data_IF_930685478648
#
_entry.id   IF_930685478648
#
_cell.length_a   1.000
_cell.length_b   1.000
_cell.length_c   1.000
_cell.angle_alpha   90.00
_cell.angle_beta   90.00
_cell.angle_gamma   90.00
#
_symmetry.space_group_name_H-M   'P 1'
#
loop_
_entity.id
_entity.type
_entity.pdbx_description
1 polymer ?
#
# COMPACT_ATOMS: atom_id res chain seq x y z
N UNK A 1 10.04 16.95 4.66
CA UNK A 1 8.64 16.54 3.70
C UNK A 1 9.05 15.21 3.83
N UNK A 2 8.30 14.21 4.84
CA UNK A 2 8.89 12.94 4.44
C UNK A 2 7.15 12.00 3.69
N UNK A 3 7.70 11.50 2.43
CA UNK A 3 7.10 10.52 1.46
C UNK A 3 6.96 9.39 2.39
N UNK A 4 5.49 8.98 2.48
CA UNK A 4 5.21 7.75 3.66
C UNK A 4 4.39 6.37 2.91
N UNK A 5 4.92 5.86 2.82
CA UNK A 5 4.24 4.37 1.70
C UNK A 5 3.69 3.53 2.90
N UNK A 6 2.51 3.01 2.93
CA UNK A 6 1.95 1.78 4.18
C UNK A 6 1.91 0.60 3.44
N UNK A 7 2.45 -0.24 3.89
CA UNK A 7 1.79 -1.39 3.50
C UNK A 7 1.60 -1.91 4.17
N UNK A 8 0.41 -3.14 3.71
CA UNK A 8 -0.82 -3.92 4.83
C UNK A 8 -0.35 -5.44 4.55
N UNK A 9 0.12 -5.98 5.46
CA UNK A 9 0.22 -7.38 5.58
C UNK A 9 -1.01 -7.95 6.28
N UNK A 10 -2.21 -8.36 5.56
CA UNK A 10 -3.26 -8.91 5.94
C UNK A 10 -3.12 -10.45 5.94
N UNK A 11 -3.12 -11.04 7.32
CA UNK A 11 -2.89 -12.54 7.97
C UNK A 11 -4.64 -12.44 7.53
N UNK A 12 -5.44 -12.67 6.61
CA UNK A 12 -6.71 -13.33 6.57
C UNK A 12 -6.79 -15.19 6.54
N UNK A 13 -7.11 -15.54 7.38
CA UNK A 13 -7.01 -17.40 6.92
C UNK A 13 -8.31 -17.15 5.58
N UNK A 14 -7.60 -17.73 4.33
CA UNK A 14 -8.22 -18.06 3.04
C UNK A 14 -9.43 -18.68 2.59
N UNK A 15 -10.45 -19.02 3.81
CA UNK A 15 -11.40 -18.91 4.00
C UNK A 15 -12.71 -18.15 4.62
N UNK A 16 -12.21 -17.09 5.18
CA UNK A 16 -13.42 -16.15 6.18
C UNK A 16 -13.56 -15.07 5.83
N UNK A 17 -14.08 -14.77 4.25
CA UNK A 17 -14.99 -13.87 4.06
C UNK A 17 -16.24 -14.38 2.96
N UNK A 18 -17.73 -14.42 3.67
CA UNK A 18 -18.42 -14.76 2.84
C UNK A 18 -18.92 -13.34 1.96
N UNK A 19 -19.00 -13.39 0.33
CA UNK A 19 -19.07 -12.84 -0.51
C UNK A 19 -20.15 -11.65 -0.24
N UNK A 20 -20.08 -10.94 0.80
CA UNK A 20 -21.24 -9.93 0.71
C UNK A 20 -20.46 -8.16 1.30
N UNK A 21 -20.87 -7.65 0.13
CA UNK A 21 -20.94 -5.74 -0.05
C UNK A 21 -19.40 -5.25 1.09
N UNK A 22 -18.81 -4.32 0.28
CA UNK A 22 -18.09 -3.13 0.49
C UNK A 22 -17.93 -2.35 1.36
N UNK A 23 -17.03 -2.59 2.96
CA UNK A 23 -16.87 -2.16 3.62
C UNK A 23 -14.95 -1.13 3.15
N UNK A 24 -15.34 0.39 2.89
CA UNK A 24 -14.70 1.37 3.05
C UNK A 24 -13.29 1.36 4.14
N UNK A 25 -12.31 0.99 4.25
CA UNK A 25 -10.82 0.94 5.09
C UNK A 25 -10.32 2.20 4.73
N UNK A 26 -11.19 3.45 5.88
CA UNK A 26 -10.37 4.21 6.16
C UNK A 26 -9.06 4.60 6.39
N UNK A 27 -7.83 4.76 5.71
CA UNK A 27 -6.65 5.28 6.95
C UNK A 27 -6.87 6.21 7.59
N UNK A 28 -7.51 6.18 8.57
CA UNK A 28 -7.60 7.52 9.69
C UNK A 28 -7.81 6.70 11.10
N UNK A 29 -7.28 5.72 11.05
CA UNK A 29 -6.90 5.16 12.50
C UNK A 29 -5.66 4.69 12.75
N UNK A 30 -4.44 5.34 12.37
CA UNK A 30 -3.18 4.77 12.78
C UNK A 30 -2.46 5.86 13.04
N UNK A 31 -2.05 5.64 14.45
CA UNK A 31 -1.67 6.53 15.24
C UNK A 31 -1.72 8.05 15.80
N UNK A 32 -2.32 8.06 16.93
CA UNK A 32 -2.25 9.16 17.96
C UNK A 32 -0.87 9.18 19.18
N UNK A 33 0.40 9.60 18.68
CA UNK A 33 0.95 9.37 19.62
C UNK A 33 0.98 9.99 21.15
N UNK A 34 1.29 8.81 21.45
CA UNK A 34 1.65 9.34 23.25
C UNK A 34 2.91 8.84 23.48
N UNK A 35 3.84 9.73 23.93
CA UNK A 35 4.69 9.60 24.84
C UNK A 35 5.95 8.43 24.52
N UNK A 36 6.41 8.34 23.40
CA UNK A 36 7.72 7.09 22.54
C UNK A 36 7.46 5.58 23.00
N UNK A 37 6.34 5.43 22.52
CA UNK A 37 5.76 3.98 22.40
C UNK A 37 4.09 3.95 21.93
N UNK A 38 4.41 2.77 21.02
CA UNK A 38 3.32 2.01 19.91
C UNK A 38 2.15 1.93 20.84
N UNK A 39 0.81 2.40 21.10
CA UNK A 39 -0.35 2.04 22.04
C UNK A 39 -1.31 0.97 20.91
N UNK A 40 -1.44 0.30 21.01
CA UNK A 40 -2.41 -0.78 20.62
C UNK A 40 -4.32 0.16 21.23
N UNK A 41 -4.73 0.84 20.59
CA UNK A 41 -5.87 1.43 20.59
C UNK A 41 -6.86 -0.14 20.36
N UNK A 42 -8.22 -0.32 21.64
CA UNK A 42 -8.94 -1.69 21.88
C UNK A 42 -9.24 -1.77 20.61
N UNK A 43 -8.70 -2.54 19.79
CA UNK A 43 -9.12 -3.45 18.61
C UNK A 43 -10.53 -4.30 18.46
N UNK A 44 -11.19 -4.19 18.05
CA UNK A 44 -12.10 -5.61 17.60
C UNK A 44 -11.47 -6.53 16.94
N UNK A 45 -11.64 -7.80 17.43
CA UNK A 45 -10.99 -9.04 16.92
C UNK A 45 -10.71 -9.17 15.73
N UNK A 46 -11.29 -9.23 14.71
CA UNK A 46 -10.57 -8.46 13.54
C UNK A 46 -9.77 -8.04 12.87
N UNK A 47 -9.35 -6.97 13.77
CA UNK A 47 -8.11 -6.44 13.54
C UNK A 47 -6.71 -7.05 14.13
N UNK A 48 -6.78 -7.77 14.95
CA UNK A 48 -5.84 -8.36 15.30
C UNK A 48 -5.19 -10.03 14.62
N UNK A 49 -5.76 -9.76 13.12
CA UNK A 49 -5.50 -10.06 12.30
C UNK A 49 -4.47 -9.71 11.18
N UNK A 50 -4.36 -8.41 11.29
CA UNK A 50 -3.78 -7.81 10.42
C UNK A 50 -2.36 -6.95 10.68
N UNK A 51 -1.18 -6.87 10.37
CA UNK A 51 0.09 -6.54 10.79
C UNK A 51 0.16 -5.32 9.59
N UNK A 52 0.12 -4.14 10.13
CA UNK A 52 0.32 -3.15 9.19
C UNK A 52 1.93 -2.51 9.15
N UNK A 53 2.47 -2.52 8.66
CA UNK A 53 3.74 -1.74 8.14
C UNK A 53 3.86 -0.91 7.51
N UNK A 54 4.73 0.30 7.95
CA UNK A 54 4.99 1.84 6.90
C UNK A 54 6.49 1.60 6.86
N UNK A 55 6.47 2.23 5.73
CA UNK A 55 8.06 2.01 4.97
C UNK A 55 7.90 3.28 4.37
N UNK A 56 9.42 4.45 4.20
CA UNK A 56 10.07 5.52 3.68
C UNK A 56 10.03 5.54 2.11
N UNK A 57 10.37 4.21 1.74
CA UNK A 57 10.61 3.51 0.44
C UNK A 57 9.99 4.25 -0.59
N UNK A 58 10.68 5.35 -1.53
CA UNK A 58 9.93 6.26 -2.40
C UNK A 58 10.96 6.05 -3.24
N UNK A 59 11.72 5.04 -3.47
CA UNK A 59 12.29 5.03 -4.87
C UNK A 59 12.52 3.18 -5.09
N UNK A 60 12.47 2.82 -6.43
CA UNK A 60 12.30 1.52 -6.74
C UNK A 60 12.61 0.53 -6.02
N UNK A 61 13.94 0.12 -6.02
CA UNK A 61 14.48 -0.24 -5.19
C UNK A 61 14.44 -0.57 -4.09
N UNK A 62 14.29 0.64 -3.30
CA UNK A 62 13.62 0.66 -1.69
C UNK A 62 12.85 -0.16 -1.77
N UNK A 63 10.96 0.00 -2.81
CA UNK A 63 9.83 -0.43 -2.51
C UNK A 63 9.94 -2.18 -2.45
N UNK A 64 10.77 -2.66 -4.07
CA UNK A 64 11.52 -3.68 -4.08
C UNK A 64 11.99 -4.53 -3.09
N UNK A 65 12.93 -3.82 -2.77
CA UNK A 65 13.62 -4.48 -1.36
C UNK A 65 12.51 -5.23 -0.29
N UNK A 66 11.72 -4.22 0.38
CA UNK A 66 10.66 -4.31 1.44
C UNK A 66 10.16 -5.47 1.10
N UNK A 67 9.24 -5.19 -0.33
CA UNK A 67 7.92 -6.17 -0.88
C UNK A 67 8.50 -7.53 -0.82
N UNK A 68 10.20 -7.57 -1.26
CA UNK A 68 10.79 -9.01 -1.77
C UNK A 68 10.87 -9.53 -0.25
N UNK A 69 11.38 -8.98 0.98
CA UNK A 69 11.16 -9.23 1.99
C UNK A 69 10.08 -9.69 2.84
N UNK A 70 8.90 -9.31 2.32
CA UNK A 70 7.32 -9.33 2.80
C UNK A 70 6.94 -10.63 2.11
N UNK A 71 7.23 -10.83 1.09
CA UNK A 71 7.60 -12.23 0.13
C UNK A 71 7.82 -13.15 1.02
N UNK A 72 9.32 -13.78 1.14
CA UNK A 72 9.76 -14.34 1.67
C UNK A 72 9.46 -14.41 3.35
N UNK A 73 9.38 -13.56 3.87
CA UNK A 73 8.96 -13.85 5.43
C UNK A 73 7.16 -14.25 6.06
N UNK A 74 6.48 -13.38 4.59
CA UNK A 74 4.82 -14.20 4.51
C UNK A 74 4.95 -15.49 5.08
N UNK A 75 3.67 -16.11 5.47
CA UNK A 75 2.72 -17.57 6.10
C UNK A 75 2.30 -17.58 4.31
N UNK A 76 2.09 -18.61 3.72
CA UNK A 76 1.65 -19.17 2.68
C UNK A 76 -0.18 -18.74 2.60
N UNK A 77 -0.64 -18.15 3.64
CA UNK A 77 -2.12 -17.57 4.06
C UNK A 77 -1.85 -16.45 4.16
N UNK A 78 -0.86 -15.90 3.85
CA UNK A 78 -1.06 -14.26 4.02
C UNK A 78 -1.13 -13.63 2.69
N UNK A 79 -1.70 -12.49 3.20
CA UNK A 79 -1.73 -11.53 1.92
C UNK A 79 -1.19 -10.36 1.86
N UNK A 80 -0.58 -9.78 0.38
CA UNK A 80 0.35 -8.67 0.83
C UNK A 80 -0.49 -7.14 0.00
N UNK A 81 -1.29 -6.37 0.71
CA UNK A 81 -1.85 -5.34 0.04
C UNK A 81 -1.04 -4.27 0.18
N UNK A 82 -0.41 -3.76 -0.71
CA UNK A 82 0.08 -2.08 -1.22
C UNK A 82 -0.15 -0.86 -1.17
N UNK A 83 -0.54 -0.24 -0.06
CA UNK A 83 -0.32 1.56 -0.80
C UNK A 83 0.66 1.90 -1.22
N UNK A 84 0.49 2.19 -2.24
CA UNK A 84 2.15 3.05 -3.06
C UNK A 84 1.36 4.34 -3.74
N UNK A 85 2.36 5.75 -3.07
CA UNK A 85 2.08 6.87 -4.18
C UNK A 85 3.26 6.86 -4.30
N UNK A 86 3.25 8.08 -5.20
CA UNK A 86 4.36 9.08 -5.39
C UNK A 86 4.00 10.58 -5.20
N UNK A 87 5.20 10.96 -4.96
CA UNK A 87 5.30 12.62 -5.10
C UNK A 87 5.31 13.93 -6.29
N UNK A 88 4.71 14.77 -6.04
CA UNK A 88 4.46 15.84 -7.24
C UNK A 88 6.03 16.52 -7.49
N UNK A 89 6.26 17.04 -8.92
CA UNK A 89 7.14 18.62 -9.03
C UNK A 89 8.50 17.65 -9.02
N UNK A 90 8.95 16.23 -8.82
CA UNK A 90 10.15 15.71 -8.63
C UNK A 90 10.43 14.81 -9.61
N UNK A 91 10.49 13.25 -9.68
CA UNK A 91 10.64 12.40 -10.37
C UNK A 91 9.86 11.55 -10.91
N UNK A 92 9.41 11.79 -12.11
CA UNK A 92 7.78 11.32 -12.67
C UNK A 92 8.32 10.19 -13.37
N UNK A 93 9.61 9.70 -13.63
CA UNK A 93 10.36 8.54 -14.45
C UNK A 93 10.08 7.44 -13.59
N UNK A 94 9.91 7.52 -12.15
CA UNK A 94 9.39 6.26 -11.36
C UNK A 94 8.47 5.55 -11.11
N UNK A 95 7.32 6.48 -11.15
CA UNK A 95 5.93 6.69 -11.21
C UNK A 95 5.71 5.43 -12.02
N UNK A 96 5.74 5.55 -12.80
CA UNK A 96 5.40 3.70 -13.72
C UNK A 96 6.17 2.71 -13.33
N UNK A 97 7.50 2.62 -12.94
CA UNK A 97 8.02 1.36 -12.07
C UNK A 97 7.69 1.10 -10.80
N UNK A 98 7.10 2.12 -10.07
CA UNK A 98 7.22 1.88 -8.93
C UNK A 98 5.67 1.26 -8.64
N UNK A 99 4.60 1.44 -9.78
CA UNK A 99 3.28 0.94 -9.70
C UNK A 99 3.70 -0.22 -10.21
N UNK A 100 4.46 -0.78 -11.32
CA UNK A 100 4.88 -1.97 -11.59
C UNK A 100 5.43 -3.01 -10.55
N UNK A 101 6.69 -2.21 -9.69
CA UNK A 101 7.09 -3.33 -9.03
C UNK A 101 6.00 -3.94 -8.06
N UNK A 102 5.18 -2.78 -7.33
CA UNK A 102 3.94 -2.90 -6.02
C UNK A 102 3.07 -4.41 -6.86
N UNK A 103 2.44 -4.04 -8.45
CA UNK A 103 1.70 -5.25 -8.54
C UNK A 103 2.29 -6.35 -8.96
N UNK A 104 3.71 -6.43 -9.02
CA UNK A 104 4.58 -7.69 -9.50
C UNK A 104 4.12 -8.25 -7.58
N UNK A 105 4.75 -8.02 -7.10
CA UNK A 105 5.24 -7.96 -5.41
C UNK A 105 4.22 -8.12 -4.62
N UNK A 106 2.72 -7.44 -4.63
CA UNK A 106 1.89 -7.66 -3.83
C UNK A 106 0.52 -8.73 -4.31
N UNK A 107 -0.48 -8.90 -3.57
CA UNK A 107 -1.73 -9.62 -4.37
C UNK A 107 -2.73 -8.67 -4.45
N UNK A 108 -2.55 -7.29 -4.29
CA UNK A 108 -3.34 -6.28 -4.48
C UNK A 108 -2.77 -5.29 -3.74
N UNK A 109 -3.04 -4.00 -5.30
CA UNK A 109 -1.98 -2.69 -4.80
C UNK A 109 -3.50 -1.62 -4.88
N UNK A 110 -2.73 -0.87 -4.45
CA UNK A 110 -4.03 0.78 -4.25
C UNK A 110 -3.03 1.46 -4.54
N UNK A 111 -2.73 2.58 -5.55
CA UNK A 111 -2.44 3.54 -5.85
C UNK A 111 -2.87 4.57 -5.35
N UNK A 112 -2.61 5.72 -4.80
CA UNK A 112 -2.60 7.10 -4.37
C UNK A 112 -1.79 8.01 -4.91
N UNK A 113 -1.61 9.22 -4.64
CA UNK A 113 -1.19 10.67 -4.25
C UNK A 113 -0.09 10.44 -3.68
N UNK A 114 1.24 10.59 -3.50
CA UNK A 114 1.71 11.07 -1.83
C UNK A 114 2.41 11.91 -2.05
N UNK A 115 1.99 13.13 -1.23
CA UNK A 115 2.63 14.46 -1.13
C UNK A 115 2.38 15.04 -2.75
N UNK A 116 0.83 15.42 -3.28
CA UNK A 116 1.21 15.87 -4.76
C UNK A 116 1.72 17.18 -4.80
N UNK A 117 2.04 18.07 -3.97
CA UNK A 117 2.63 19.31 -3.73
C UNK A 117 1.79 20.42 -4.99
N UNK A 118 1.76 21.11 -5.60
CA UNK A 118 1.56 21.74 -6.77
C UNK A 118 1.03 20.82 -7.58
N UNK A 119 1.23 19.72 -7.95
CA UNK A 119 0.88 18.99 -9.57
C UNK A 119 -0.98 18.20 -9.26
N UNK A 120 -1.79 18.25 -9.96
CA UNK A 120 -2.89 17.34 -9.34
C UNK A 120 -2.20 15.57 -9.54
N UNK A 121 -3.16 15.48 -8.20
CA UNK A 121 -3.29 13.61 -7.53
C UNK A 121 -3.41 12.99 -8.78
N UNK A 122 -4.29 13.02 -9.47
CA UNK A 122 -5.14 12.38 -10.47
C UNK A 122 -3.62 12.13 -11.72
N UNK A 123 -3.03 13.25 -12.16
CA UNK A 123 -1.75 12.97 -12.64
C UNK A 123 -0.92 12.24 -12.58
N UNK A 124 -0.70 12.56 -11.22
CA UNK A 124 0.00 11.38 -10.96
C UNK A 124 0.24 9.70 -10.72
N UNK A 125 -1.10 9.66 -10.52
CA UNK A 125 -1.71 8.37 -10.42
C UNK A 125 -2.22 7.53 -11.99
N UNK A 126 -2.40 8.83 -12.75
CA UNK A 126 -2.15 8.29 -14.47
C UNK A 126 -0.95 7.92 -14.53
N UNK A 127 0.07 8.68 -14.66
CA UNK A 127 1.41 8.40 -14.76
C UNK A 127 1.53 6.77 -13.67
N UNK A 128 1.52 6.70 -12.69
CA UNK A 128 1.87 5.45 -12.26
C UNK A 128 1.35 4.28 -13.21
N UNK A 129 -0.09 4.39 -13.26
CA UNK A 129 -0.95 3.67 -13.77
C UNK A 129 -0.25 3.31 -15.60
N UNK A 130 0.57 4.06 -16.24
CA UNK A 130 1.11 4.05 -17.58
C UNK A 130 2.22 2.54 -16.94
N UNK A 131 2.51 2.38 -16.05
CA UNK A 131 3.83 1.41 -15.80
C UNK A 131 2.69 -0.48 -15.89
N UNK A 132 1.77 -0.32 -16.15
CA UNK A 132 0.96 -1.02 -15.92
C UNK A 132 0.15 -1.88 -17.07
N UNK A 133 0.01 -3.37 -17.13
CA UNK A 133 -0.20 -3.67 -18.07
C UNK A 133 -1.23 -5.47 -17.89
N UNK A 134 -2.74 -5.17 -18.73
CA UNK A 134 -3.33 -5.95 -18.30
C UNK A 134 -3.11 -7.49 -18.97
N UNK A 135 -3.57 -8.61 -18.25
CA UNK A 135 -4.10 -8.92 -17.14
C UNK A 135 -3.84 -9.04 -15.88
N UNK A 136 -2.15 -9.21 -16.07
CA UNK A 136 -1.23 -9.06 -14.80
C UNK A 136 -1.99 -8.12 -13.29
N UNK A 137 -2.30 -7.31 -13.56
CA UNK A 137 -2.92 -5.91 -12.66
C UNK A 137 -3.73 -6.00 -12.21
N UNK A 138 -5.07 -7.03 -12.58
CA UNK A 138 -6.54 -7.20 -11.79
C UNK A 138 -7.10 -6.81 -11.00
N UNK A 139 -6.20 -6.34 -9.70
CA UNK A 139 -6.05 -6.22 -8.17
C UNK A 139 -5.40 -4.49 -7.97
N UNK A 140 -5.31 -4.05 -8.69
CA UNK A 140 -4.66 -2.45 -8.65
C UNK A 140 -6.35 -1.65 -8.02
N UNK A 141 -5.94 -1.06 -7.51
CA UNK A 141 -7.42 0.42 -7.22
C UNK A 141 -6.62 1.45 -6.58
N UNK A 142 -7.41 2.34 -6.95
CA UNK A 142 -7.11 3.76 -6.76
C UNK A 142 -7.66 4.31 -5.43
N UNK A 143 -6.89 5.27 -4.30
CA UNK A 143 -7.84 6.01 -3.35
C UNK A 143 -7.82 7.63 -3.71
N UNK A 144 -9.21 7.95 -3.59
CA UNK A 144 -9.28 9.89 -3.59
C UNK A 144 -8.14 10.50 -2.84
#
# INVERSE_FOLDING_TARGET
MTHRNALLSLSLPSRALPHSRHRRVSVHDLSRRVGGGYVAAHRPDFWRAITGLVDYAHTPDALENVLQTLQQTRRPEQRIITVVGCGGNRDAAKRPIMARLAAQLSDQVILTADNPRDEDPQVIIDQMQAGLTPPADAHVRQLP
#
